data_IF_889451462415
#
_entry.id   IF_889451462415
#
_cell.length_a   1.000
_cell.length_b   1.000
_cell.length_c   1.000
_cell.angle_alpha   90.00
_cell.angle_beta   90.00
_cell.angle_gamma   90.00
#
_symmetry.space_group_name_H-M   'P 1'
#
loop_
_entity.id
_entity.type
_entity.pdbx_description
1 polymer ?
#
# COMPACT_ATOMS: atom_id res chain seq x y z
N UNK A 1 10.93 -2.59 -11.80
CA UNK A 1 12.48 -3.68 -12.13
C UNK A 1 11.62 -5.20 -11.96
N UNK A 2 12.36 -6.11 -13.04
CA UNK A 2 11.73 -7.53 -12.65
C UNK A 2 12.57 -8.41 -12.16
N UNK A 3 12.79 -9.37 -11.96
CA UNK A 3 13.73 -10.93 -11.59
C UNK A 3 13.17 -11.99 -12.29
N UNK A 4 14.12 -12.71 -12.74
CA UNK A 4 13.95 -14.04 -13.44
C UNK A 4 13.20 -14.72 -12.12
N UNK A 5 13.54 -16.25 -11.92
CA UNK A 5 12.52 -16.98 -11.46
C UNK A 5 13.59 -17.54 -10.60
N UNK A 6 15.04 -17.55 -10.51
CA UNK A 6 15.68 -17.95 -9.74
C UNK A 6 16.52 -16.90 -9.32
N UNK A 7 16.72 -15.62 -9.85
CA UNK A 7 16.41 -14.27 -8.72
C UNK A 7 16.00 -14.29 -8.08
N UNK A 8 14.54 -14.24 -7.84
CA UNK A 8 13.49 -14.07 -6.96
C UNK A 8 13.71 -15.68 -6.03
N UNK A 9 13.90 -16.44 -6.38
CA UNK A 9 14.15 -17.66 -5.59
C UNK A 9 15.25 -17.35 -4.47
N UNK A 10 16.45 -16.72 -4.87
CA UNK A 10 17.50 -16.54 -4.31
C UNK A 10 17.31 -15.15 -3.05
N UNK A 11 16.47 -13.82 -3.50
CA UNK A 11 15.56 -13.00 -2.77
C UNK A 11 15.00 -13.86 -1.58
N UNK A 12 13.93 -14.69 -2.09
CA UNK A 12 13.41 -15.97 -1.33
C UNK A 12 14.39 -16.33 0.41
N UNK A 13 15.19 -17.09 -0.73
CA UNK A 13 15.79 -17.76 0.85
C UNK A 13 16.67 -16.71 1.50
N UNK A 14 17.48 -15.48 0.69
CA UNK A 14 17.89 -14.15 2.02
C UNK A 14 16.99 -13.48 2.60
N UNK A 15 15.91 -13.40 2.49
CA UNK A 15 14.78 -12.85 3.18
C UNK A 15 14.33 -13.83 4.05
N UNK A 16 14.65 -14.86 4.02
CA UNK A 16 14.43 -16.22 4.86
C UNK A 16 15.25 -16.05 6.07
N UNK A 17 16.51 -15.70 5.62
CA UNK A 17 18.12 -16.49 6.70
C UNK A 17 18.67 -15.50 7.00
N UNK A 18 18.23 -14.05 6.48
CA UNK A 18 18.89 -12.72 6.65
C UNK A 18 19.83 -12.77 5.73
N UNK A 19 21.11 -13.32 5.97
CA UNK A 19 22.19 -12.95 5.17
C UNK A 19 22.71 -14.51 4.54
N UNK A 20 23.68 -14.57 4.00
CA UNK A 20 24.05 -16.17 3.22
C UNK A 20 25.58 -15.72 2.27
N UNK A 21 26.07 -16.88 2.60
CA UNK A 21 27.20 -16.88 1.26
C UNK A 21 26.95 -17.39 0.05
N UNK A 22 27.62 -17.46 -0.83
CA UNK A 22 27.18 -17.75 -2.58
C UNK A 22 27.08 -19.18 -2.12
N UNK A 23 28.17 -19.97 -1.19
CA UNK A 23 27.88 -21.61 -1.22
C UNK A 23 26.86 -22.24 -0.62
N UNK A 24 25.98 -21.17 0.56
CA UNK A 24 25.03 -21.90 1.09
C UNK A 24 23.55 -20.81 0.37
N UNK A 25 23.66 -19.94 -0.44
CA UNK A 25 22.78 -19.80 -1.81
C UNK A 25 22.39 -20.87 -2.86
N UNK A 26 23.65 -21.73 -3.08
CA UNK A 26 23.80 -22.44 -4.22
C UNK A 26 23.43 -23.80 -3.51
N UNK A 27 24.14 -24.25 -2.41
CA UNK A 27 23.09 -25.35 -1.44
C UNK A 27 21.28 -25.19 -1.88
N UNK A 28 21.27 -24.39 -1.12
CA UNK A 28 19.55 -24.47 -0.91
C UNK A 28 19.04 -24.07 -2.45
N UNK A 29 19.55 -23.91 -3.72
CA UNK A 29 18.78 -23.68 -4.95
C UNK A 29 19.08 -25.26 -5.56
N UNK A 30 20.69 -26.17 -5.11
CA UNK A 30 20.51 -27.25 -5.42
C UNK A 30 19.22 -28.21 -4.87
N UNK A 31 19.13 -27.77 -3.44
CA UNK A 31 18.02 -28.27 -2.90
C UNK A 31 16.72 -28.50 -3.17
N UNK A 32 16.48 -26.97 -3.83
CA UNK A 32 15.33 -27.07 -4.31
C UNK A 32 14.96 -27.37 -5.98
N UNK A 33 16.15 -27.99 -6.35
CA UNK A 33 15.74 -28.95 -7.50
C UNK A 33 16.55 -28.15 -8.96
N UNK A 34 16.60 -27.04 -8.65
CA UNK A 34 17.32 -26.30 -9.62
C UNK A 34 19.14 -26.85 -9.92
N UNK A 35 19.24 -27.66 -11.15
CA UNK A 35 20.79 -28.17 -11.78
C UNK A 35 21.18 -26.31 -12.46
N UNK A 36 22.33 -25.83 -11.52
CA UNK A 36 22.94 -25.03 -11.70
C UNK A 36 24.33 -24.88 -11.40
N UNK A 37 25.19 -23.99 -12.10
CA UNK A 37 26.85 -24.40 -11.03
C UNK A 37 26.57 -23.18 -10.30
N UNK A 38 27.93 -23.67 -9.23
CA UNK A 38 27.96 -22.48 -8.53
C UNK A 38 28.51 -21.14 -9.28
N UNK A 39 29.15 -20.88 -10.47
CA UNK A 39 29.66 -20.14 -11.84
C UNK A 39 28.41 -19.23 -11.70
N UNK A 40 27.02 -19.92 -12.30
CA UNK A 40 26.07 -19.19 -12.30
C UNK A 40 25.42 -18.43 -11.57
N UNK A 41 25.52 -19.22 -9.74
CA UNK A 41 24.78 -18.57 -8.79
C UNK A 41 25.53 -17.46 -8.64
N UNK A 42 26.78 -17.25 -8.57
CA UNK A 42 27.74 -16.03 -8.26
C UNK A 42 27.50 -14.93 -9.19
N UNK A 43 27.28 -15.11 -10.78
CA UNK A 43 26.61 -14.05 -11.72
C UNK A 43 25.38 -13.24 -11.30
N UNK A 44 24.83 -14.49 -10.87
CA UNK A 44 23.17 -13.76 -10.77
C UNK A 44 23.22 -13.03 -9.16
N UNK A 45 24.06 -13.46 -8.31
CA UNK A 45 24.30 -12.79 -6.79
C UNK A 45 24.96 -11.15 -7.42
N UNK A 46 25.87 -11.13 -7.85
CA UNK A 46 26.86 -10.13 -8.55
C UNK A 46 25.84 -9.17 -9.56
N UNK A 47 24.74 -9.52 -10.30
CA UNK A 47 23.75 -8.74 -11.18
C UNK A 47 22.66 -8.00 -10.08
N UNK A 48 22.39 -8.88 -9.15
CA UNK A 48 21.36 -8.13 -8.17
C UNK A 48 22.19 -7.55 -7.23
N UNK A 49 23.33 -7.87 -6.77
CA UNK A 49 24.05 -6.29 -6.18
C UNK A 49 24.58 -5.56 -7.14
N UNK A 50 24.57 -5.36 -8.10
CA UNK A 50 24.27 -4.46 -9.20
C UNK A 50 23.51 -3.58 -9.32
N UNK A 51 22.13 -3.94 -9.27
CA UNK A 51 20.83 -3.43 -8.92
C UNK A 51 20.75 -3.01 -7.95
N UNK A 52 21.45 -3.32 -6.73
CA UNK A 52 20.96 -3.00 -5.28
C UNK A 52 20.39 -3.73 -4.77
N UNK A 53 19.35 -5.24 -5.27
CA UNK A 53 18.83 -5.74 -5.11
C UNK A 53 19.18 -6.29 -3.56
N UNK A 54 20.51 -6.75 -3.54
CA UNK A 54 21.10 -7.46 -2.44
C UNK A 54 22.66 -6.09 -2.28
N UNK A 55 22.61 -6.42 -1.17
CA UNK A 55 23.84 -5.57 -0.28
C UNK A 55 24.88 -6.79 0.13
N UNK A 56 26.14 -5.93 0.60
CA UNK A 56 27.31 -7.50 0.53
C UNK A 56 27.98 -6.76 2.07
N UNK A 57 28.60 -7.71 2.54
CA UNK A 57 29.42 -7.51 4.05
C UNK A 57 30.47 -8.27 3.91
N UNK A 58 31.56 -7.96 4.10
CA UNK A 58 32.75 -8.74 4.51
C UNK A 58 33.44 -8.79 3.35
N UNK A 59 34.83 -9.53 3.11
CA UNK A 59 36.03 -9.33 1.90
C UNK A 59 36.47 -10.81 1.56
N UNK A 60 36.55 -11.23 0.48
CA UNK A 60 37.03 -12.16 -0.47
C UNK A 60 36.05 -13.59 0.07
N UNK A 61 36.16 -14.50 0.22
CA UNK A 61 35.77 -15.72 0.70
C UNK A 61 34.68 -15.87 1.50
N UNK A 62 34.62 -14.39 2.60
CA UNK A 62 33.42 -14.09 3.97
C UNK A 62 32.40 -13.58 3.44
N UNK A 63 32.41 -13.07 2.12
CA UNK A 63 31.29 -12.40 1.38
C UNK A 63 30.12 -12.75 1.66
N UNK A 64 29.27 -12.03 2.41
CA UNK A 64 27.85 -12.24 2.54
C UNK A 64 26.76 -11.34 1.82
N UNK A 65 25.91 -12.02 1.50
CA UNK A 65 24.70 -11.77 0.60
C UNK A 65 23.57 -11.00 1.69
N UNK A 66 22.42 -9.59 1.31
CA UNK A 66 21.68 -9.94 2.45
C UNK A 66 20.91 -8.90 1.55
N UNK A 67 19.64 -8.52 1.37
CA UNK A 67 18.56 -8.26 0.49
C UNK A 67 18.67 -6.63 0.88
N UNK A 68 18.54 -5.73 0.11
CA UNK A 68 18.47 -4.69 -0.11
C UNK A 68 17.47 -3.94 -0.18
N UNK A 69 16.71 -2.99 -0.67
CA UNK A 69 15.54 -2.03 -0.51
C UNK A 69 14.73 -2.83 -1.63
N UNK A 70 15.20 -2.28 -3.04
CA UNK A 70 14.89 -3.05 -3.79
C UNK A 70 14.74 -4.39 -4.06
N UNK A 71 15.46 -5.35 -3.39
CA UNK A 71 15.27 -6.56 -3.75
C UNK A 71 13.71 -7.34 -2.96
N UNK A 72 13.82 -6.30 -1.89
CA UNK A 72 12.69 -6.68 -0.93
C UNK A 72 11.14 -5.95 -1.46
N UNK A 73 11.31 -4.82 -2.35
CA UNK A 73 10.16 -4.08 -2.85
C UNK A 73 9.46 -5.02 -3.57
N UNK A 74 10.50 -6.00 -4.76
CA UNK A 74 9.91 -6.54 -5.79
C UNK A 74 10.23 -7.96 -5.69
N UNK A 75 10.22 -8.67 -4.32
CA UNK A 75 10.10 -10.05 -4.11
C UNK A 75 8.41 -10.33 -4.33
N UNK A 76 8.50 -11.31 -4.85
CA UNK A 76 7.12 -11.91 -5.29
C UNK A 76 6.71 -13.17 -4.20
N UNK A 77 5.71 -12.36 -3.05
CA UNK A 77 5.62 -13.09 -1.74
C UNK A 77 3.74 -14.19 -2.44
N UNK A 78 3.86 -15.46 -2.07
CA UNK A 78 2.54 -15.68 -1.80
C UNK A 78 1.76 -15.31 -0.58
N UNK A 79 1.05 -13.83 -0.92
CA UNK A 79 0.60 -13.57 0.69
C UNK A 79 -0.71 -14.24 1.34
N UNK A 80 -1.19 -15.29 0.33
CA UNK A 80 -1.99 -16.50 1.32
C UNK A 80 -1.16 -17.48 2.04
N UNK A 81 0.00 -18.04 1.45
CA UNK A 81 0.46 -18.42 1.89
C UNK A 81 1.74 -18.35 2.91
N UNK A 82 2.06 -17.47 2.67
CA UNK A 82 2.79 -16.43 4.07
C UNK A 82 2.07 -16.01 5.17
N UNK A 83 0.54 -15.80 5.21
CA UNK A 83 -0.18 -15.52 6.43
C UNK A 83 -0.66 -16.66 7.29
N UNK A 84 -0.37 -17.66 6.36
CA UNK A 84 -1.25 -19.27 6.92
C UNK A 84 -0.27 -19.53 7.80
N UNK A 85 0.73 -18.25 8.07
CA UNK A 85 2.10 -19.43 9.26
C UNK A 85 2.04 -18.39 10.78
N UNK A 86 1.47 -19.24 11.21
CA UNK A 86 1.51 -18.12 12.60
C UNK A 86 2.28 -17.16 12.75
N UNK A 87 1.91 -15.38 13.46
CA UNK A 87 2.86 -14.24 13.14
C UNK A 87 4.14 -14.29 13.92
N UNK A 88 3.97 -15.03 15.03
CA UNK A 88 5.17 -14.74 16.11
C UNK A 88 6.47 -16.34 14.94
N UNK A 89 5.72 -17.02 14.15
CA UNK A 89 7.01 -17.78 13.40
C UNK A 89 6.69 -17.37 12.22
N UNK A 90 6.40 -16.41 11.52
CA UNK A 90 6.57 -15.88 10.33
C UNK A 90 8.33 -15.27 10.36
N UNK A 91 8.91 -15.48 8.79
CA UNK A 91 9.83 -14.91 8.78
C UNK A 91 9.75 -13.70 8.39
N UNK A 92 10.74 -12.56 8.44
CA UNK A 92 11.03 -11.17 8.31
C UNK A 92 10.73 -10.14 9.20
N UNK A 93 10.75 -9.06 8.98
CA UNK A 93 10.95 -7.69 9.94
C UNK A 93 9.73 -7.60 10.87
N UNK A 94 10.64 -7.54 12.07
CA UNK A 94 9.19 -7.36 13.39
C UNK A 94 9.40 -5.62 13.90
N UNK A 95 10.12 -4.92 13.11
CA UNK A 95 10.46 -3.60 13.50
C UNK A 95 10.63 -2.50 12.07
N UNK A 96 10.43 -1.29 11.74
CA UNK A 96 10.54 -0.43 10.75
C UNK A 96 11.66 -0.34 10.69
N UNK A 97 11.74 -0.69 8.81
CA UNK A 97 12.82 -0.32 8.08
C UNK A 97 13.09 0.99 7.75
N UNK A 98 14.27 1.41 8.49
CA UNK A 98 14.79 2.58 8.13
C UNK A 98 15.24 3.06 6.77
N UNK A 99 15.87 2.49 5.79
CA UNK A 99 16.18 2.55 4.62
C UNK A 99 14.85 2.77 3.72
N UNK A 100 13.49 2.23 4.33
CA UNK A 100 12.55 1.41 2.78
C UNK A 100 12.07 2.73 2.29
N UNK A 101 11.79 4.13 2.73
CA UNK A 101 11.43 5.13 2.04
C UNK A 101 12.59 5.53 1.44
N UNK A 102 13.54 6.45 2.10
CA UNK A 102 14.98 6.87 1.11
C UNK A 102 15.54 6.05 -0.03
N UNK A 103 15.27 4.77 0.17
CA UNK A 103 15.93 3.88 -1.35
C UNK A 103 14.62 3.34 -2.06
N UNK A 104 13.30 3.38 -1.69
CA UNK A 104 12.20 3.33 -2.47
C UNK A 104 12.23 3.41 -3.92
N UNK A 105 12.39 2.22 -5.14
CA UNK A 105 12.47 2.89 -6.37
C UNK A 105 11.34 3.86 -6.76
N UNK A 106 11.62 4.02 -7.56
CA UNK A 106 10.65 5.54 -8.13
C UNK A 106 9.46 4.62 -9.67
N UNK A 107 10.44 3.62 -10.25
CA UNK A 107 9.20 2.73 -11.01
C UNK A 107 9.15 1.43 -10.50
N UNK A 108 7.47 1.07 -10.05
CA UNK A 108 7.45 0.08 -9.46
C UNK A 108 6.51 -0.53 -10.22
N UNK A 109 6.19 0.01 -11.45
CA UNK A 109 5.38 -1.30 -12.42
C UNK A 109 6.26 -1.16 -13.81
N UNK A 110 6.23 -2.16 -14.59
CA UNK A 110 6.80 -2.64 -15.65
C UNK A 110 6.33 -1.94 -16.90
N UNK A 111 6.93 -1.95 -17.78
CA UNK A 111 6.13 -0.78 -19.08
C UNK A 111 5.12 -1.38 -19.55
N UNK A 112 4.93 -2.70 -19.18
CA UNK A 112 3.81 -3.58 -19.73
C UNK A 112 2.46 -2.84 -18.77
N UNK A 113 2.62 -3.08 -17.59
CA UNK A 113 2.01 -2.77 -16.63
C UNK A 113 1.43 -1.13 -16.95
N UNK A 114 2.75 -0.64 -17.10
CA UNK A 114 2.61 0.85 -17.16
C UNK A 114 1.23 1.28 -18.54
N UNK A 115 1.69 1.18 -19.53
CA UNK A 115 0.65 0.61 -20.55
C UNK A 115 -0.51 0.42 -20.60
N UNK A 116 -1.12 -0.31 -19.59
CA UNK A 116 -2.53 -0.93 -19.52
C UNK A 116 -3.16 0.07 -18.80
N UNK A 117 -1.93 0.35 -17.58
CA UNK A 117 -2.44 1.84 -17.04
C UNK A 117 -3.07 3.16 -17.57
N UNK A 118 -2.41 3.77 -18.07
CA UNK A 118 -2.02 4.64 -19.17
C UNK A 118 -3.33 4.39 -20.18
N UNK A 119 -3.52 3.06 -20.78
CA UNK A 119 -4.86 3.01 -21.88
C UNK A 119 -5.76 3.22 -21.03
N UNK A 120 -6.01 2.52 -19.90
CA UNK A 120 -7.14 2.81 -18.75
C UNK A 120 -7.69 3.99 -18.50
N UNK A 121 -6.09 5.27 -17.97
CA UNK A 121 -6.55 6.26 -17.66
C UNK A 121 -7.13 7.07 -18.87
N UNK A 122 -7.05 6.95 -20.61
CA UNK A 122 -6.91 7.78 -21.31
C UNK A 122 -9.02 7.68 -21.59
N UNK A 123 -8.94 6.10 -21.40
CA UNK A 123 -10.49 6.11 -21.60
C UNK A 123 -11.39 6.48 -20.63
N UNK A 124 -10.47 6.62 -19.60
CA UNK A 124 -11.34 7.39 -18.39
C UNK A 124 -11.62 8.66 -18.27
N UNK A 125 -10.47 9.05 -18.82
CA UNK A 125 -10.46 11.10 -19.24
C UNK A 125 -11.51 10.96 -20.33
N UNK A 126 -11.27 10.32 -21.41
CA UNK A 126 -12.29 10.57 -22.25
C UNK A 126 -13.84 10.70 -22.22
N UNK A 127 -14.33 9.61 -21.05
CA UNK A 127 -15.70 9.46 -20.71
C UNK A 127 -16.15 10.19 -20.35
N UNK A 128 -14.83 10.77 -18.73
CA UNK A 128 -15.78 11.97 -17.67
C UNK A 128 -15.78 13.28 -18.70
N UNK A 129 -15.18 13.57 -20.02
CA UNK A 129 -15.53 14.72 -20.63
C UNK A 129 -16.92 14.83 -20.83
N UNK A 130 -17.76 14.06 -21.68
CA UNK A 130 -19.20 14.10 -22.28
C UNK A 130 -20.03 13.78 -21.20
N UNK A 131 -19.66 13.75 -20.19
CA UNK A 131 -20.63 13.41 -18.88
C UNK A 131 -21.35 14.77 -18.41
N UNK A 132 -23.09 14.25 -18.68
CA UNK A 132 -23.99 15.19 -18.32
C UNK A 132 -24.10 15.54 -16.48
N UNK A 133 -24.07 16.75 -16.09
CA UNK A 133 -23.98 17.00 -14.67
C UNK A 133 -25.01 15.90 -13.64
N UNK A 134 -25.97 15.37 -14.37
CA UNK A 134 -27.16 14.76 -13.33
C UNK A 134 -26.51 13.08 -13.46
N UNK A 135 -25.81 12.67 -14.61
CA UNK A 135 -24.96 11.69 -13.97
C UNK A 135 -23.73 11.45 -13.38
N UNK A 136 -23.43 12.29 -13.53
CA UNK A 136 -21.91 12.93 -13.03
C UNK A 136 -22.33 12.81 -11.56
N UNK A 137 -23.13 13.45 -10.70
CA UNK A 137 -23.64 13.75 -9.49
C UNK A 137 -24.26 12.18 -8.85
N UNK A 138 -24.89 11.19 -9.93
CA UNK A 138 -25.09 9.93 -9.72
C UNK A 138 -24.00 9.08 -9.34
N UNK A 139 -22.82 9.04 -10.10
CA UNK A 139 -22.14 8.24 -10.29
C UNK A 139 -21.05 8.95 -8.88
N UNK A 140 -20.71 10.23 -8.74
CA UNK A 140 -20.31 10.48 -7.83
C UNK A 140 -21.11 9.64 -6.00
N UNK A 141 -22.10 9.60 -6.22
CA UNK A 141 -22.75 9.36 -4.76
C UNK A 141 -22.47 7.82 -4.56
N UNK A 142 -23.00 7.84 -6.04
CA UNK A 142 -21.75 5.62 -5.66
C UNK A 142 -20.81 5.84 -5.43
N UNK A 143 -19.88 5.91 -6.15
CA UNK A 143 -18.80 5.96 -5.77
C UNK A 143 -18.65 5.99 -3.94
N UNK A 144 -19.17 7.46 -3.39
CA UNK A 144 -19.12 7.65 -2.46
C UNK A 144 -19.74 6.50 -1.36
N UNK A 145 -20.29 5.90 -1.71
CA UNK A 145 -21.50 5.11 -1.01
C UNK A 145 -20.54 3.81 -0.82
N UNK A 146 -19.69 3.68 -2.46
CA UNK A 146 -19.13 1.99 -1.71
C UNK A 146 -17.71 2.24 -1.52
N UNK A 147 -17.00 3.25 -1.79
CA UNK A 147 -15.41 3.69 -0.97
C UNK A 147 -16.09 3.92 0.15
N UNK A 148 -17.08 4.10 0.91
CA UNK A 148 -17.09 4.43 2.11
C UNK A 148 -17.69 2.96 2.95
N UNK A 149 -18.32 2.38 2.53
CA UNK A 149 -18.53 1.46 3.16
C UNK A 149 -17.55 0.46 2.82
N UNK A 150 -16.75 0.13 1.73
CA UNK A 150 -15.94 -1.11 1.51
C UNK A 150 -14.46 -0.61 2.36
N UNK A 151 -14.25 0.37 2.18
CA UNK A 151 -12.75 1.30 3.41
C UNK A 151 -13.57 0.62 4.52
N UNK A 152 -14.51 0.84 5.75
CA UNK A 152 -14.97 0.78 6.82
C UNK A 152 -15.10 -0.71 7.15
N UNK A 153 -15.42 -1.25 6.06
CA UNK A 153 -15.95 -3.10 6.37
C UNK A 153 -14.29 -3.39 6.07
N UNK A 154 -13.87 -3.25 5.70
CA UNK A 154 -11.90 -3.73 5.65
C UNK A 154 -11.70 -3.68 7.05
N UNK A 155 -12.01 -2.57 7.46
CA UNK A 155 -11.47 -1.87 8.86
C UNK A 155 -12.59 -3.07 10.25
N UNK A 156 -13.69 -3.66 9.83
CA UNK A 156 -14.49 -4.40 10.48
C UNK A 156 -15.51 -3.85 11.05
N UNK A 157 -15.65 -2.76 10.31
CA UNK A 157 -17.65 -2.30 10.34
C UNK A 157 -18.26 -3.05 10.10
N UNK A 158 -19.73 -3.28 10.79
CA UNK A 158 -20.65 -3.87 10.12
C UNK A 158 -21.81 -4.12 9.23
N UNK A 159 -21.74 -2.26 8.81
CA UNK A 159 -22.78 -1.78 8.11
C UNK A 159 -22.35 -2.56 7.01
N UNK A 160 -23.83 -3.08 6.29
CA UNK A 160 -24.34 -3.46 4.79
C UNK A 160 -24.28 -2.05 3.76
N UNK A 161 -24.02 -2.73 2.42
CA UNK A 161 -23.64 -1.54 1.23
C UNK A 161 -25.69 -0.84 1.64
N UNK A 162 -26.38 -1.57 1.50
CA UNK A 162 -27.76 -1.26 1.58
C UNK A 162 -27.87 -0.18 3.17
N UNK A 163 -26.93 -0.55 4.52
CA UNK A 163 -27.60 0.45 5.10
C UNK A 163 -26.51 1.36 5.07
N UNK A 164 -25.24 1.19 4.23
CA UNK A 164 -24.38 2.47 4.23
C UNK A 164 -24.91 3.54 2.95
N UNK A 165 -25.45 3.05 1.68
CA UNK A 165 -26.75 3.88 1.37
C UNK A 165 -27.46 4.66 1.65
N UNK A 166 -28.73 4.16 2.73
CA UNK A 166 -29.48 4.71 3.33
C UNK A 166 -28.87 5.74 4.53
N UNK A 167 -27.85 5.61 5.12
CA UNK A 167 -26.98 6.37 6.33
C UNK A 167 -26.38 7.56 5.12
N UNK A 168 -26.66 7.42 3.88
CA UNK A 168 -25.53 8.42 2.90
C UNK A 168 -26.50 9.47 2.39
N UNK A 169 -27.46 8.89 1.87
CA UNK A 169 -28.74 9.60 0.94
C UNK A 169 -29.57 9.95 1.94
N UNK A 170 -30.09 9.31 3.19
CA UNK A 170 -31.16 10.06 3.75
C UNK A 170 -30.81 10.09 5.27
N UNK A 171 -29.73 10.28 6.05
CA UNK A 171 -29.13 10.54 6.89
C UNK A 171 -30.09 9.81 7.99
N UNK A 172 -30.07 8.39 7.62
CA UNK A 172 -30.51 7.30 8.77
C UNK A 172 -29.91 6.33 8.99
N UNK A 173 -29.42 6.65 10.52
CA UNK A 173 -28.80 5.14 10.89
C UNK A 173 -29.42 3.89 11.08
N UNK A 174 -28.59 2.96 10.68
CA UNK A 174 -29.15 1.36 10.75
C UNK A 174 -29.13 0.89 12.35
N UNK A 175 -30.50 0.28 12.49
CA UNK A 175 -30.70 -0.21 13.74
C UNK A 175 -29.98 -0.85 14.51
N UNK A 176 -29.52 -1.36 15.31
CA UNK A 176 -28.45 -2.60 15.59
C UNK A 176 -27.25 -2.67 15.98
N UNK A 177 -26.39 -1.29 15.59
CA UNK A 177 -25.49 -1.03 15.32
C UNK A 177 -24.55 0.38 16.10
N UNK A 178 -23.37 0.43 16.14
CA UNK A 178 -22.49 1.31 17.58
C UNK A 178 -22.93 2.55 15.97
N UNK A 179 -22.95 3.64 17.11
CA UNK A 179 -23.02 5.27 16.25
C UNK A 179 -21.22 5.34 16.15
N UNK A 180 -20.33 4.38 16.43
CA UNK A 180 -19.43 5.17 16.08
C UNK A 180 -18.97 4.46 14.94
N UNK A 181 -19.96 3.62 14.43
CA UNK A 181 -19.81 2.76 13.07
C UNK A 181 -20.64 3.42 11.62
N UNK A 182 -21.27 4.13 12.26
CA UNK A 182 -22.04 5.30 11.26
C UNK A 182 -20.50 6.72 11.42
N UNK A 183 -20.67 6.95 12.54
CA UNK A 183 -19.59 8.22 12.44
C UNK A 183 -18.50 7.90 11.08
N UNK A 184 -17.74 6.78 11.50
CA UNK A 184 -16.73 6.57 10.57
C UNK A 184 -17.22 6.92 9.16
N UNK A 185 -18.47 6.33 8.69
CA UNK A 185 -18.66 6.19 6.76
C UNK A 185 -19.38 7.68 6.66
N UNK A 186 -19.92 7.83 7.64
CA UNK A 186 -19.76 9.71 7.25
C UNK A 186 -18.67 10.44 7.27
N UNK A 187 -17.56 10.26 7.88
CA UNK A 187 -16.39 10.77 8.17
C UNK A 187 -15.80 10.75 6.80
N UNK A 188 -15.67 9.42 6.73
CA UNK A 188 -15.17 8.63 5.28
C UNK A 188 -15.61 9.58 4.00
N UNK A 189 -16.83 9.76 3.98
CA UNK A 189 -17.62 10.58 2.73
C UNK A 189 -17.34 12.08 3.03
N UNK A 190 -17.09 12.82 3.89
CA UNK A 190 -17.09 14.61 4.30
C UNK A 190 -15.30 14.39 4.09
N UNK A 191 -14.64 13.26 4.35
CA UNK A 191 -12.90 13.27 4.04
C UNK A 191 -12.63 13.51 2.43
N UNK A 192 -13.76 12.53 1.50
CA UNK A 192 -13.82 12.00 0.18
C UNK A 192 -13.87 13.50 -0.77
N UNK A 193 -14.93 13.91 0.06
CA UNK A 193 -15.62 15.49 -0.21
C UNK A 193 -14.52 16.59 -0.31
N UNK A 194 -14.03 16.31 0.70
CA UNK A 194 -12.76 17.55 1.18
C UNK A 194 -11.83 17.53 -0.01
N UNK A 195 -11.55 16.39 0.01
CA UNK A 195 -10.34 15.90 -1.34
C UNK A 195 -10.72 16.07 -2.09
N UNK A 196 -11.80 16.02 -3.05
CA UNK A 196 -11.96 16.45 -4.09
C UNK A 196 -12.52 18.18 -4.16
N UNK A 197 -12.36 19.42 -3.48
CA UNK A 197 -12.29 20.72 -3.20
C UNK A 197 -11.05 20.98 -3.06
N UNK A 198 -10.25 20.21 -2.59
CA UNK A 198 -8.88 20.52 -2.29
C UNK A 198 -7.75 19.83 -2.53
N UNK A 199 -8.22 18.84 -3.89
CA UNK A 199 -7.51 18.01 -4.72
C UNK A 199 -6.27 18.39 -5.02
N UNK A 200 -5.63 20.03 -5.58
CA UNK A 200 -4.69 19.84 -6.09
C UNK A 200 -3.45 20.18 -4.68
N UNK A 201 -3.47 20.55 -3.64
CA UNK A 201 -3.21 20.22 -2.28
C UNK A 201 -2.47 18.98 -2.14
N UNK A 202 -2.72 17.98 -2.89
CA UNK A 202 -2.65 16.62 -2.60
C UNK A 202 -1.65 15.94 -3.88
N UNK A 203 -1.12 17.32 -4.80
CA UNK A 203 0.12 16.55 -5.45
C UNK A 203 1.10 16.19 -4.94
N UNK A 204 1.51 16.78 -3.91
CA UNK A 204 2.67 16.32 -2.61
C UNK A 204 1.95 16.01 -1.47
N UNK A 205 2.29 14.87 -1.03
CA UNK A 205 1.68 14.41 0.07
C UNK A 205 2.55 15.18 1.13
N UNK A 206 2.07 15.83 2.22
CA UNK A 206 2.69 16.40 3.42
C UNK A 206 2.10 16.13 4.67
N UNK A 207 3.00 16.22 5.71
CA UNK A 207 2.29 16.19 6.88
C UNK A 207 1.10 17.29 7.82
N UNK A 208 1.22 17.99 6.93
CA UNK A 208 -0.02 19.09 6.80
C UNK A 208 -1.17 18.62 6.31
N UNK A 209 -1.30 18.00 5.44
CA UNK A 209 -2.53 17.84 4.41
C UNK A 209 -3.12 16.63 5.14
N UNK A 210 -1.63 15.55 5.50
CA UNK A 210 -2.30 14.56 5.91
C UNK A 210 -2.98 14.50 7.41
N UNK A 211 -1.99 15.22 8.04
CA UNK A 211 -2.91 15.63 9.34
C UNK A 211 -4.36 16.17 9.59
N UNK A 212 -4.61 17.33 8.38
CA UNK A 212 -5.90 17.66 7.70
C UNK A 212 -6.88 16.69 7.69
N UNK A 213 -6.76 15.60 6.62
CA UNK A 213 -7.06 14.65 6.06
C UNK A 213 -7.88 13.71 7.29
N UNK A 214 -6.72 13.09 8.07
CA UNK A 214 -6.95 12.58 9.50
C UNK A 214 -7.92 13.30 10.35
N UNK A 215 -7.78 14.18 10.54
CA UNK A 215 -9.32 14.61 11.64
C UNK A 215 -10.31 14.71 11.04
N UNK A 216 -10.52 15.02 9.75
CA UNK A 216 -12.04 15.06 8.97
C UNK A 216 -12.33 12.97 9.55
N UNK A 217 -11.72 12.26 9.24
CA UNK A 217 -11.48 10.53 8.93
C UNK A 217 -11.60 10.18 10.57
N UNK A 218 -11.68 11.00 11.65
CA UNK A 218 -11.56 10.59 13.19
C UNK A 218 -12.55 11.20 13.78
N UNK A 219 -13.40 12.46 13.23
CA UNK A 219 -14.24 13.27 13.75
C UNK A 219 -15.02 12.92 15.14
N UNK A 220 -15.52 13.34 15.68
CA UNK A 220 -16.09 12.51 16.92
C UNK A 220 -16.11 10.92 17.26
N UNK A 221 -15.00 10.82 16.85
CA UNK A 221 -14.45 9.31 17.48
C UNK A 221 -13.61 9.32 18.33
N UNK A 222 -13.54 10.38 19.13
CA UNK A 222 -12.23 10.22 20.60
C UNK A 222 -11.01 9.82 19.85
N UNK A 223 -10.64 10.03 19.00
CA UNK A 223 -8.96 9.96 18.63
C UNK A 223 -8.15 11.52 18.22
N UNK A 224 -6.98 11.08 18.98
CA UNK A 224 -6.29 12.48 18.61
C UNK A 224 -5.76 12.81 17.22
N UNK A 225 -5.62 13.97 17.01
CA UNK A 225 -5.66 14.45 15.10
C UNK A 225 -4.37 14.91 15.01
N UNK A 226 -3.23 14.82 15.96
CA UNK A 226 -1.86 14.90 15.30
C UNK A 226 -1.10 13.80 15.52
N UNK A 227 -0.05 13.69 15.27
CA UNK A 227 1.52 12.37 15.40
C UNK A 227 0.94 12.15 16.74
N UNK A 228 0.80 10.74 16.81
CA UNK A 228 0.76 9.80 17.95
C UNK A 228 2.11 10.19 18.80
N UNK A 229 2.20 10.26 20.42
CA UNK A 229 3.31 10.46 21.25
C UNK A 229 3.75 8.39 21.46
N UNK A 230 2.33 7.92 22.04
CA UNK A 230 2.41 6.50 22.18
C UNK A 230 2.71 5.72 21.20
N UNK A 231 2.94 3.72 21.45
CA UNK A 231 3.56 3.40 20.80
C UNK A 231 1.91 2.60 20.23
N UNK A 232 1.91 1.93 19.43
CA UNK A 232 0.73 1.37 18.62
C UNK A 232 1.02 0.06 18.19
N UNK A 233 0.42 -0.75 17.87
CA UNK A 233 0.60 -2.64 17.40
C UNK A 233 -0.27 -2.48 15.95
N UNK A 234 0.41 -4.00 15.48
CA UNK A 234 -0.77 -3.98 13.94
C UNK A 234 -1.22 -5.07 14.30
N UNK A 235 -2.95 -5.58 14.76
CA UNK A 235 -3.47 -6.67 14.64
C UNK A 235 -3.19 -7.90 13.72
N UNK A 236 -2.99 -8.81 14.29
CA UNK A 236 -2.32 -9.80 13.51
C UNK A 236 -0.97 -9.79 12.69
N UNK A 237 0.13 -9.14 13.26
CA UNK A 237 1.48 -8.75 12.92
C UNK A 237 2.41 -9.23 14.00
N UNK A 238 3.78 -9.41 13.71
CA UNK A 238 4.69 -9.46 14.99
C UNK A 238 5.74 -7.64 14.31
N UNK A 239 5.24 -7.47 13.33
CA UNK A 239 5.16 -5.83 13.08
C UNK A 239 5.17 -4.77 14.02
N UNK A 240 6.21 -4.16 14.38
CA UNK A 240 6.07 -2.85 15.46
C UNK A 240 6.39 -1.63 14.57
N UNK A 241 5.24 -0.75 14.67
CA UNK A 241 5.59 0.44 14.32
C UNK A 241 6.64 1.59 14.84
N UNK A 242 7.24 2.27 14.39
CA UNK A 242 8.05 3.18 15.22
C UNK A 242 7.27 3.83 16.62
N UNK A 243 8.03 4.02 17.33
CA UNK A 243 7.40 4.30 18.81
C UNK A 243 7.91 5.77 18.86
N UNK A 244 9.24 6.44 18.52
CA UNK A 244 9.69 8.16 19.35
C UNK A 244 8.68 8.80 17.86
N UNK A 245 7.89 10.03 18.66
CA UNK A 245 8.00 10.87 17.58
C UNK A 245 8.72 11.63 16.33
N UNK A 246 9.55 11.41 16.97
CA UNK A 246 11.07 12.60 15.70
C UNK A 246 11.45 11.17 14.63
N UNK A 247 11.55 9.91 15.07
CA UNK A 247 11.24 9.04 14.04
C UNK A 247 10.09 8.83 12.95
N UNK A 248 9.22 8.92 14.04
CA UNK A 248 7.70 9.21 13.22
C UNK A 248 7.55 10.45 12.17
N UNK A 249 7.92 11.65 12.93
CA UNK A 249 8.60 12.27 11.58
C UNK A 249 9.26 12.20 10.84
N UNK A 250 10.46 12.05 10.93
CA UNK A 250 11.45 11.54 9.80
C UNK A 250 10.80 10.46 8.67
N UNK A 251 9.80 9.57 9.18
CA UNK A 251 9.55 8.53 8.49
C UNK A 251 8.20 9.42 7.66
N UNK A 252 7.85 10.17 8.07
CA UNK A 252 6.35 10.66 7.08
C UNK A 252 7.29 11.82 6.07
N UNK A 253 8.25 12.65 6.51
CA UNK A 253 8.84 13.29 5.51
C UNK A 253 9.63 12.36 4.58
N UNK A 254 10.55 11.25 5.07
CA UNK A 254 10.93 10.45 3.91
C UNK A 254 10.07 9.43 2.98
N UNK A 255 8.80 9.15 3.82
CA UNK A 255 7.63 8.89 2.78
C UNK A 255 7.39 9.90 1.98
N UNK A 256 6.97 11.34 2.36
CA UNK A 256 6.81 12.37 1.50
C UNK A 256 7.58 12.64 0.44
N UNK A 257 9.40 12.58 1.27
CA UNK A 257 10.50 12.81 -0.36
C UNK A 257 9.97 11.26 -1.31
N UNK A 258 9.86 10.04 -1.01
CA UNK A 258 9.75 9.42 -1.84
C UNK A 258 8.44 9.26 -2.97
N UNK A 259 7.63 9.79 -2.74
CA UNK A 259 6.69 9.78 -3.62
C UNK A 259 7.14 11.27 -4.40
N UNK A 260 7.44 12.16 -4.01
CA UNK A 260 8.14 12.94 -4.85
C UNK A 260 8.86 13.15 -5.81
N UNK A 261 9.75 11.74 -5.20
CA UNK A 261 10.42 11.25 -6.81
C UNK A 261 9.97 10.49 -7.40
N UNK A 262 8.87 10.13 -7.95
CA UNK A 262 8.11 9.26 -8.19
C UNK A 262 7.40 9.75 -9.43
N UNK A 263 7.55 9.46 -10.99
CA UNK A 263 7.11 10.28 -11.62
C UNK A 263 5.47 10.09 -11.88
N UNK A 264 4.97 8.64 -11.96
CA UNK A 264 4.00 8.53 -12.61
C UNK A 264 2.75 8.18 -10.75
N UNK A 265 1.38 8.86 -10.79
CA UNK A 265 0.57 9.16 -9.89
C UNK A 265 0.04 7.60 -9.30
N UNK A 266 0.44 6.93 -10.17
CA UNK A 266 0.03 5.58 -9.63
C UNK A 266 0.67 4.61 -8.92
N UNK A 267 2.35 5.01 -9.05
CA UNK A 267 3.09 4.69 -7.56
C UNK A 267 2.62 5.70 -6.59
N UNK A 268 2.66 6.69 -6.49
CA UNK A 268 2.53 7.95 -5.39
C UNK A 268 1.54 7.20 -4.83
N UNK A 269 0.38 7.01 -5.81
CA UNK A 269 -0.80 6.62 -4.74
C UNK A 269 -0.53 5.23 -3.98
N UNK A 270 -0.19 4.15 -4.87
CA UNK A 270 -0.21 3.04 -3.91
C UNK A 270 1.13 2.95 -2.64
N UNK A 271 2.18 3.79 -3.04
CA UNK A 271 2.96 4.13 -1.84
C UNK A 271 2.47 5.15 -1.20
N UNK A 272 1.64 6.04 -0.99
CA UNK A 272 1.23 6.82 -0.09
C UNK A 272 0.23 5.95 1.06
N UNK A 273 -0.69 5.17 0.02
CA UNK A 273 -1.77 4.02 0.59
C UNK A 273 -0.77 2.76 1.86
N UNK A 274 0.53 2.09 1.11
CA UNK A 274 1.27 1.48 1.73
C UNK A 274 2.23 2.00 3.29
N UNK A 275 2.60 3.26 2.41
CA UNK A 275 3.58 3.95 3.51
C UNK A 275 3.22 4.22 4.63
N UNK A 276 1.51 5.04 4.40
CA UNK A 276 1.44 5.83 5.84
C UNK A 276 0.66 4.37 6.74
N UNK A 277 0.21 3.50 5.84
CA UNK A 277 -0.21 1.97 7.04
C UNK A 277 0.75 1.47 7.48
N UNK A 278 1.80 0.97 6.79
CA UNK A 278 2.80 0.76 7.71
C UNK A 278 3.58 1.69 8.76
N UNK A 279 3.93 3.36 9.00
CA UNK A 279 3.97 3.98 9.56
C UNK A 279 2.99 4.01 10.67
N UNK A 280 2.13 4.18 10.15
CA UNK A 280 0.90 4.35 11.79
C UNK A 280 0.92 5.44 12.30
N UNK A 281 0.73 6.96 11.41
CA UNK A 281 0.79 8.05 12.10
C UNK A 281 0.14 8.24 13.26
N UNK A 282 -0.99 7.85 13.39
CA UNK A 282 -2.05 8.44 14.35
C UNK A 282 -1.94 7.60 15.45
N UNK A 283 -3.02 7.15 16.44
CA UNK A 283 -3.67 6.43 17.44
C UNK A 283 -4.50 5.78 17.14
N UNK A 284 -5.58 6.12 15.93
CA UNK A 284 -6.16 5.22 15.03
C UNK A 284 -6.93 5.96 13.72
N UNK A 285 -7.24 5.08 13.02
CA UNK A 285 -7.63 5.66 11.91
C UNK A 285 -6.77 5.47 10.43
N UNK A 286 -5.34 5.35 10.80
CA UNK A 286 -4.29 5.38 9.74
C UNK A 286 -4.82 4.36 8.46
N UNK A 287 -5.25 3.09 8.37
CA UNK A 287 -5.71 2.76 7.00
C UNK A 287 -6.26 3.34 6.16
N UNK A 288 -7.74 3.94 7.05
CA UNK A 288 -8.82 4.54 5.99
C UNK A 288 -8.35 6.18 5.60
N UNK A 289 -7.28 6.41 6.31
CA UNK A 289 -6.54 7.86 6.10
C UNK A 289 -5.92 7.18 4.46
N UNK A 290 -5.18 6.06 4.60
CA UNK A 290 -4.26 6.21 4.27
C UNK A 290 -4.56 5.60 2.53
N UNK A 291 -5.95 4.95 2.53
CA UNK A 291 -6.65 4.99 1.47
C UNK A 291 -7.45 5.79 0.82
N UNK A 292 -7.67 6.47 1.77
CA UNK A 292 -8.47 8.45 1.36
C UNK A 292 -7.09 8.89 0.48
N UNK A 293 -6.24 8.94 0.88
CA UNK A 293 -4.94 9.75 0.78
C UNK A 293 -4.50 9.54 -0.58
N UNK A 294 -4.26 7.96 -1.13
CA UNK A 294 -4.03 7.31 -1.99
C UNK A 294 -4.90 7.52 -3.45
N UNK A 295 -6.57 8.10 -3.12
CA UNK A 295 -7.56 8.56 -3.74
C UNK A 295 -7.02 9.99 -4.01
N UNK A 296 -6.34 10.79 -3.01
CA UNK A 296 -6.31 12.29 -3.05
C UNK A 296 -5.55 12.23 -4.03
N UNK A 297 -4.31 11.64 -4.23
CA UNK A 297 -3.10 11.64 -4.95
C UNK A 297 -3.58 11.66 -6.60
N UNK A 298 -4.69 10.16 -6.88
CA UNK A 298 -4.99 10.26 -8.53
C UNK A 298 -5.85 11.35 -8.52
N UNK A 299 -6.58 11.91 -7.99
CA UNK A 299 -7.70 12.82 -8.19
C UNK A 299 -6.66 14.70 -8.25
N UNK A 300 -6.04 14.71 -7.60
CA UNK A 300 -4.95 15.58 -7.85
C UNK A 300 -4.32 15.60 -9.19
N UNK A 301 -3.97 14.43 -9.84
CA UNK A 301 -3.74 14.13 -10.92
C UNK A 301 -4.54 14.00 -12.59
N UNK A 302 -6.12 13.79 -11.96
CA UNK A 302 -7.39 14.27 -12.43
C UNK A 302 -8.00 12.62 -12.98
N UNK A 303 -7.14 10.97 -12.58
CA UNK A 303 -7.39 10.04 -12.50
C UNK A 303 -8.42 9.08 -11.49
N UNK A 304 -8.67 8.31 -12.37
CA UNK A 304 -9.81 7.24 -11.75
C UNK A 304 -9.48 7.17 -9.90
N UNK A 305 -10.45 6.97 -9.23
CA UNK A 305 -10.24 7.26 -7.90
C UNK A 305 -10.66 5.68 -7.26
N UNK A 306 -10.05 4.71 -6.70
CA UNK A 306 -10.19 3.54 -6.35
C UNK A 306 -11.39 3.55 -5.27
N UNK A 307 -12.25 2.39 -4.94
CA UNK A 307 -13.47 2.03 -4.85
C UNK A 307 -13.25 0.75 -3.65
N UNK A 308 -11.81 0.21 -3.91
CA UNK A 308 -12.04 -1.30 -3.34
C UNK A 308 -12.81 -2.46 -3.56
N UNK A 309 -14.51 -1.80 -4.11
CA UNK A 309 -15.67 -2.54 -3.99
C UNK A 309 -15.51 -3.95 -4.17
N UNK A 310 -14.78 -4.79 -5.30
CA UNK A 310 -14.27 -6.33 -5.44
C UNK A 310 -13.36 -6.94 -4.59
N UNK A 311 -12.90 -5.92 -3.83
CA UNK A 311 -11.34 -6.66 -3.38
C UNK A 311 -12.00 -7.57 -1.45
N UNK A 312 -11.46 -8.32 -1.49
CA UNK A 312 -11.46 -9.64 -0.64
C UNK A 312 -10.85 -8.99 0.14
N UNK A 313 -11.66 -8.96 1.98
CA UNK A 313 -10.78 -8.71 3.33
C UNK A 313 -9.73 -9.35 3.52
N UNK A 314 -9.67 -10.35 3.57
CA UNK A 314 -8.85 -11.55 3.59
C UNK A 314 -7.85 -11.34 2.90
N UNK A 315 -7.92 -11.22 1.68
CA UNK A 315 -6.73 -10.60 0.36
C UNK A 315 -5.73 -9.64 0.35
N UNK A 316 -7.03 -8.48 0.78
CA UNK A 316 -6.37 -6.72 1.52
C UNK A 316 -4.80 -7.02 2.72
N UNK A 317 -6.04 -7.58 3.59
CA UNK A 317 -5.12 -7.91 5.35
C UNK A 317 -3.69 -8.59 4.78
N UNK A 318 -3.99 -9.85 4.05
CA UNK A 318 -2.65 -10.24 3.90
C UNK A 318 -1.93 -9.88 2.73
N UNK A 319 -2.00 -8.87 1.66
CA UNK A 319 -1.10 -7.59 1.36
C UNK A 319 -0.82 -7.27 1.96
N UNK A 320 -1.11 -6.49 2.74
CA UNK A 320 -0.80 -5.87 3.67
C UNK A 320 0.30 -6.00 4.75
N UNK A 321 0.05 -7.41 5.42
CA UNK A 321 0.57 -8.23 6.25
C UNK A 321 2.15 -8.57 5.64
N UNK A 322 2.23 -9.05 4.27
CA UNK A 322 3.22 -8.92 3.54
C UNK A 322 4.02 -7.46 3.82
N UNK A 323 3.39 -6.58 3.22
CA UNK A 323 3.80 -5.51 3.24
C UNK A 323 4.45 -4.91 4.61
N UNK A 324 4.03 -5.50 5.52
CA UNK A 324 4.24 -4.85 6.95
C UNK A 324 5.91 -5.60 7.74
N UNK A 325 5.93 -6.61 7.26
CA UNK A 325 6.42 -7.63 7.32
C UNK A 325 8.12 -7.77 6.84
N UNK A 326 7.96 -7.72 5.54
CA UNK A 326 8.80 -8.27 4.06
C UNK A 326 8.88 -6.55 3.65
N UNK A 327 8.17 -5.86 3.60
CA UNK A 327 7.89 -4.93 2.57
C UNK A 327 8.01 -5.08 1.34
N UNK A 328 7.59 -6.45 0.63
CA UNK A 328 6.94 -6.17 -0.60
C UNK A 328 5.71 -6.04 -0.94
N UNK A 329 5.88 -5.13 -2.20
CA UNK A 329 4.80 -4.54 -2.67
C UNK A 329 4.10 -5.35 -3.66
N UNK A 330 5.00 -6.53 -4.17
CA UNK A 330 3.88 -7.45 -5.09
C UNK A 330 2.23 -8.18 -4.69
N UNK A 331 2.05 -8.60 -3.68
CA UNK A 331 0.65 -8.67 -3.80
C UNK A 331 -0.22 -7.53 -3.61
N UNK A 332 0.41 -6.29 -3.13
CA UNK A 332 -0.68 -5.17 -3.04
C UNK A 332 -1.03 -4.23 -4.28
N UNK A 333 0.62 -4.83 -5.19
CA UNK A 333 0.29 -3.86 -6.60
C UNK A 333 -0.72 -4.60 -7.27
N UNK A 334 -0.86 -6.12 -7.47
CA UNK A 334 -2.16 -6.86 -8.01
C UNK A 334 -2.83 -6.70 -7.88
N UNK A 335 -3.25 -6.45 -6.55
CA UNK A 335 -4.61 -5.53 -5.58
C UNK A 335 -4.84 -4.06 -6.76
N UNK A 336 -3.54 -3.59 -6.67
CA UNK A 336 -3.63 -1.73 -6.77
C UNK A 336 -4.19 -1.98 -8.64
N UNK A 337 -3.34 -2.66 -9.48
CA UNK A 337 -3.58 -2.96 -10.84
C UNK A 337 -5.17 -3.19 -11.06
N UNK A 338 -5.92 -4.07 -10.32
CA UNK A 338 -7.11 -5.14 -10.78
C UNK A 338 -8.18 -3.72 -10.57
N UNK A 339 -7.81 -3.07 -9.24
CA UNK A 339 -8.85 -2.05 -8.33
C UNK A 339 -8.75 -0.60 -9.29
N UNK A 340 -7.48 0.20 -10.32
CA UNK A 340 -7.65 0.96 -10.99
C UNK A 340 -7.91 0.60 -12.05
N UNK A 341 -8.27 -0.35 -13.14
CA UNK A 341 -8.75 -0.64 -14.22
C UNK A 341 -10.23 -0.96 -13.83
N UNK A 342 -10.84 -1.32 -13.20
CA UNK A 342 -11.97 -1.62 -12.67
C UNK A 342 -12.64 -0.71 -12.48
N UNK A 343 -11.96 0.56 -11.69
CA UNK A 343 -12.20 2.23 -10.86
C UNK A 343 -12.42 2.96 -12.73
N UNK A 344 -11.57 2.94 -13.35
CA UNK A 344 -11.15 3.51 -14.49
C UNK A 344 -12.46 3.23 -15.59
N UNK A 345 -12.72 1.54 -15.00
CA UNK A 345 -13.73 1.53 -16.46
C UNK A 345 -15.60 1.44 -15.88
N UNK A 346 -15.58 1.75 -14.94
CA UNK A 346 -16.69 1.60 -14.17
C UNK A 346 -17.22 2.63 -13.95
N UNK A 347 -16.57 3.85 -13.24
CA UNK A 347 -17.13 5.31 -12.81
C UNK A 347 -16.35 6.07 -13.67
N UNK A 348 -17.27 7.10 -13.71
CA UNK A 348 -16.64 8.35 -14.20
C UNK A 348 -17.21 9.84 -14.02
N UNK A 349 -16.38 10.16 -12.87
CA UNK A 349 -16.24 11.43 -11.89
C UNK A 349 -15.31 12.24 -12.21
N UNK A 350 -15.44 12.88 -12.76
CA UNK A 350 -14.80 14.86 -13.04
C UNK A 350 -14.85 15.15 -11.40
#
# INVERSE_FOLDING_TARGET
>A
MRFSLRQQKIILFLIEKGDARSSAVYDALKKSGEDVSLVTIKRELAELTRRGALLTTGAGRSVAYAVGTPGRVFADIDARGYCAIEPDKRYGMKRYNFPLFTEMPADLFSDAEQKILESATARYIQKIENIPPAIQKKELERLIIELSWKSSRIEGNTYTLLDTERLIVENREAPGHDHAEAQMIINHKNAFLFIREHAAEFRTLTRANLERLHAIVVNGLSVGTGLRGKPVGVVGSAYRPLDNLYQLQEGVDALSSALSRMPAPYAKSMIALLGISYLQPFEDGNKRTARLAANAVLLAHGYAPLSYRSVEENEYREAMLVFYEINSIIPFKKIFLTQYLFAAEQYAIK
#
